data_IF_507682524434
#
_entry.id   IF_507682524434
#
_cell.length_a   1.000
_cell.length_b   1.000
_cell.length_c   1.000
_cell.angle_alpha   90.00
_cell.angle_beta   90.00
_cell.angle_gamma   90.00
#
_symmetry.space_group_name_H-M   'P 1'
#
loop_
_entity.id
_entity.type
_entity.pdbx_description
1 polymer ?
#
# COMPACT_ATOMS: atom_id res chain seq x y z
N UNK A 1 -1.06 -0.49 -23.78
CA UNK A 1 -0.59 -0.83 -22.92
C UNK A 1 -1.35 -1.84 -22.46
N UNK A 2 -1.13 -3.04 -22.32
CA UNK A 2 -0.94 -4.40 -21.45
C UNK A 2 -1.92 -4.17 -20.17
N UNK A 3 -3.49 -4.53 -20.03
CA UNK A 3 -3.75 -4.51 -18.93
C UNK A 3 -3.00 -5.26 -17.24
N UNK A 4 -2.37 -4.16 -16.41
CA UNK A 4 -1.76 -4.65 -15.26
C UNK A 4 -2.44 -6.30 -14.63
N UNK A 5 -4.31 -6.10 -14.27
CA UNK A 5 -4.79 -6.70 -13.74
C UNK A 5 -4.74 -8.19 -14.45
N UNK A 6 -4.73 -7.97 -15.73
CA UNK A 6 -4.88 -9.26 -16.89
C UNK A 6 -3.11 -10.08 -16.81
N UNK A 7 -2.06 -8.93 -16.83
CA UNK A 7 -1.17 -9.31 -16.55
C UNK A 7 -0.83 -10.45 -15.62
N UNK A 8 -1.37 -9.73 -13.95
CA UNK A 8 -1.36 -10.46 -12.97
C UNK A 8 -2.37 -11.79 -12.81
N UNK A 9 -3.49 -11.65 -13.52
CA UNK A 9 -4.42 -13.08 -13.44
C UNK A 9 -3.81 -14.25 -13.91
N UNK A 10 -3.15 -13.80 -15.64
CA UNK A 10 -2.60 -14.13 -16.31
C UNK A 10 -1.50 -14.67 -16.98
N UNK A 11 -0.04 -14.27 -15.85
CA UNK A 11 1.08 -13.92 -16.11
C UNK A 11 1.92 -14.85 -17.09
N UNK A 12 1.92 -16.56 -16.73
CA UNK A 12 2.51 -17.56 -17.32
C UNK A 12 1.56 -17.43 -18.93
N UNK A 13 0.65 -17.54 -19.06
CA UNK A 13 0.24 -17.31 -20.20
C UNK A 13 0.16 -16.14 -21.19
N UNK A 14 0.57 -14.70 -21.07
CA UNK A 14 0.70 -14.03 -21.66
C UNK A 14 2.21 -13.65 -21.78
N UNK A 15 2.95 -14.86 -20.92
CA UNK A 15 4.77 -14.60 -21.09
C UNK A 15 4.71 -15.88 -22.59
N UNK A 16 3.75 -16.79 -22.49
CA UNK A 16 3.73 -17.87 -23.87
C UNK A 16 3.52 -16.86 -24.92
N UNK A 17 2.21 -16.90 -24.54
CA UNK A 17 2.04 -15.93 -25.71
C UNK A 17 2.77 -14.66 -26.90
N UNK A 18 3.41 -14.25 -25.45
CA UNK A 18 4.36 -13.11 -25.88
C UNK A 18 5.81 -13.90 -26.83
N UNK A 19 6.33 -14.65 -26.22
CA UNK A 19 7.23 -15.74 -26.66
C UNK A 19 7.46 -16.58 -27.88
N UNK A 20 6.01 -16.57 -28.35
CA UNK A 20 5.89 -16.47 -29.87
C UNK A 20 6.01 -15.95 -30.98
N UNK A 21 6.23 -14.27 -30.37
CA UNK A 21 6.73 -13.31 -31.12
C UNK A 21 7.81 -12.69 -31.06
N UNK A 22 9.02 -14.06 -30.60
CA UNK A 22 10.18 -13.98 -30.65
C UNK A 22 10.98 -12.55 -30.00
N UNK A 23 11.40 -12.94 -28.37
CA UNK A 23 11.79 -12.27 -27.67
C UNK A 23 11.47 -13.12 -26.27
N UNK A 24 12.29 -12.37 -25.14
CA UNK A 24 12.22 -13.23 -23.99
C UNK A 24 11.55 -12.06 -23.06
N UNK A 25 10.00 -12.78 -22.54
CA UNK A 25 9.13 -11.82 -21.64
C UNK A 25 9.71 -12.11 -20.46
N UNK A 26 10.21 -12.99 -19.43
CA UNK A 26 10.55 -13.44 -18.22
C UNK A 26 10.50 -12.38 -17.35
N UNK A 27 10.50 -11.08 -17.57
CA UNK A 27 10.53 -9.95 -16.92
C UNK A 27 9.38 -9.65 -15.95
N UNK A 28 8.53 -10.01 -17.28
CA UNK A 28 6.70 -9.83 -17.05
C UNK A 28 6.59 -10.28 -15.18
N UNK A 29 7.36 -11.33 -14.89
CA UNK A 29 7.52 -11.68 -13.31
C UNK A 29 7.84 -10.72 -12.33
N UNK A 30 8.77 -9.91 -12.75
CA UNK A 30 9.16 -8.48 -11.89
C UNK A 30 8.23 -7.66 -12.00
N UNK A 31 7.48 -7.13 -12.93
CA UNK A 31 6.57 -6.26 -13.35
C UNK A 31 5.17 -7.15 -12.01
N UNK A 32 5.26 -8.31 -12.35
CA UNK A 32 3.85 -8.85 -10.84
C UNK A 32 4.45 -8.75 -9.70
N UNK A 33 5.93 -8.83 -9.51
CA UNK A 33 6.49 -8.76 -8.19
C UNK A 33 6.25 -7.54 -7.44
N UNK A 34 6.54 -6.07 -8.58
CA UNK A 34 6.69 -4.79 -8.23
C UNK A 34 5.06 -3.94 -8.20
N UNK A 35 3.86 -5.08 -9.03
CA UNK A 35 2.45 -4.62 -8.58
C UNK A 35 2.15 -5.20 -7.28
N UNK A 36 2.70 -6.05 -7.04
CA UNK A 36 2.28 -6.92 -5.67
C UNK A 36 2.52 -5.83 -4.47
N UNK A 37 3.85 -5.77 -4.23
CA UNK A 37 4.81 -4.58 -3.50
C UNK A 37 3.90 -3.65 -3.51
N UNK A 38 3.59 -2.82 -4.41
CA UNK A 38 2.97 -1.56 -4.57
C UNK A 38 1.43 -2.15 -3.67
N UNK A 39 0.57 -2.53 -4.63
CA UNK A 39 -0.17 -3.52 -3.77
C UNK A 39 -0.40 -2.99 -2.22
N UNK A 40 0.63 -3.94 -1.85
CA UNK A 40 0.77 -4.21 -0.50
C UNK A 40 1.16 -2.84 0.14
N UNK A 41 1.56 -2.00 -0.18
CA UNK A 41 1.95 -0.64 0.62
C UNK A 41 0.81 0.20 0.80
N UNK A 42 0.01 0.55 -0.18
CA UNK A 42 -1.27 0.72 -0.30
C UNK A 42 -2.90 0.17 0.31
N UNK A 43 -2.42 -0.90 0.81
CA UNK A 43 -3.13 -1.18 1.88
C UNK A 43 -2.93 -1.11 3.24
N UNK A 44 -1.61 -1.51 3.38
CA UNK A 44 -1.01 -0.60 4.14
C UNK A 44 -0.93 0.70 4.87
N UNK A 45 -0.78 1.63 4.02
CA UNK A 45 -0.97 3.38 3.64
C UNK A 45 -2.96 2.78 4.13
N UNK A 46 -3.83 2.74 3.57
CA UNK A 46 -4.88 2.68 4.19
C UNK A 46 -5.07 1.84 5.46
N UNK A 47 -5.09 0.96 6.06
CA UNK A 47 -4.79 0.32 7.53
C UNK A 47 -4.37 1.65 7.92
N UNK A 48 -3.31 1.86 8.07
CA UNK A 48 -2.51 3.28 9.16
C UNK A 48 -3.97 4.55 8.46
N UNK A 49 -4.06 5.12 7.52
CA UNK A 49 -5.27 5.83 7.41
C UNK A 49 -6.57 5.88 8.86
N UNK A 50 -7.18 4.44 8.16
CA UNK A 50 -8.17 4.32 9.17
C UNK A 50 -8.16 4.21 11.00
N UNK A 51 -6.47 3.49 11.27
CA UNK A 51 -6.50 3.63 12.69
C UNK A 51 -6.17 4.69 13.05
N UNK A 52 -5.33 6.06 12.43
CA UNK A 52 -5.22 7.28 12.61
C UNK A 52 -6.39 8.12 12.88
N UNK A 53 -7.84 7.87 12.13
CA UNK A 53 -9.01 8.37 12.12
C UNK A 53 -9.65 7.79 13.17
N UNK A 54 -9.18 6.77 13.74
CA UNK A 54 -10.36 6.49 14.87
C UNK A 54 -9.44 6.63 15.95
N UNK A 55 -8.26 6.57 16.18
CA UNK A 55 -7.14 7.51 17.20
C UNK A 55 -7.40 8.77 17.51
N UNK A 56 -7.66 9.37 16.64
CA UNK A 56 -8.08 11.19 16.70
C UNK A 56 -9.52 11.27 17.16
N UNK A 57 -10.38 10.34 16.77
CA UNK A 57 -11.63 10.14 17.11
C UNK A 57 -11.95 10.14 18.76
N UNK A 58 -10.85 9.07 18.99
CA UNK A 58 -10.84 8.77 20.20
C UNK A 58 -10.11 9.61 21.67
N UNK A 59 -8.94 10.23 20.95
CA UNK A 59 -8.54 11.31 21.55
C UNK A 59 -9.46 12.55 21.93
N UNK A 60 -10.33 12.88 21.00
CA UNK A 60 -11.27 14.09 21.14
C UNK A 60 -12.56 13.32 22.16
N UNK A 61 -12.37 12.30 22.62
CA UNK A 61 -13.47 11.61 23.36
C UNK A 61 -12.62 11.72 24.70
N UNK A 62 -11.56 11.24 25.17
CA UNK A 62 -10.60 11.08 26.15
C UNK A 62 -10.34 12.10 26.48
N UNK A 63 -10.61 13.76 25.67
CA UNK A 63 -10.01 15.09 26.24
C UNK A 63 -11.31 15.86 27.01
N UNK A 64 -12.60 15.45 25.93
CA UNK A 64 -13.39 15.83 27.06
C UNK A 64 -14.01 15.52 28.48
N UNK A 65 -13.66 13.69 28.37
CA UNK A 65 -13.43 13.45 29.83
C UNK A 65 -12.64 14.09 30.64
N UNK A 66 -11.48 14.53 30.44
CA UNK A 66 -10.22 15.10 30.89
C UNK A 66 -9.20 14.08 31.91
N UNK A 67 -9.28 12.97 30.65
CA UNK A 67 -8.61 12.12 30.66
C UNK A 67 -7.39 11.82 29.59
N UNK A 68 -5.81 11.51 30.19
CA UNK A 68 -4.65 11.39 29.34
C UNK A 68 -4.73 11.46 28.10
N UNK A 69 -4.30 11.81 26.73
CA UNK A 69 -3.92 11.50 25.61
C UNK A 69 -2.76 11.74 25.04
N UNK A 70 -1.62 11.80 25.74
CA UNK A 70 -0.39 11.75 25.42
C UNK A 70 0.34 10.82 24.90
N UNK A 71 -0.31 9.10 24.94
CA UNK A 71 0.21 8.07 24.23
C UNK A 71 -0.67 7.94 23.03
N UNK A 72 -1.55 8.20 22.95
CA UNK A 72 -2.42 8.16 21.43
C UNK A 72 -2.16 9.14 20.57
N UNK A 73 -1.44 10.25 21.15
CA UNK A 73 -1.42 11.47 20.76
C UNK A 73 -0.26 11.22 19.76
N UNK A 74 0.84 10.54 20.47
CA UNK A 74 2.67 10.26 20.22
C UNK A 74 2.67 9.14 19.14
N UNK A 75 1.43 8.20 19.30
CA UNK A 75 1.03 6.72 18.36
C UNK A 75 0.35 7.17 17.06
N UNK A 76 -0.41 8.78 17.15
CA UNK A 76 -1.07 8.98 15.84
C UNK A 76 0.20 9.82 15.21
N UNK A 77 0.54 10.41 15.49
CA UNK A 77 1.94 10.98 14.78
C UNK A 77 3.26 10.18 14.24
N UNK A 78 3.05 9.18 15.28
CA UNK A 78 4.53 8.02 14.55
C UNK A 78 3.74 7.72 13.40
N UNK A 79 2.15 7.34 13.29
CA UNK A 79 1.32 7.16 12.54
C UNK A 79 1.64 7.76 10.95
N UNK A 80 1.18 9.10 11.00
CA UNK A 80 1.23 9.95 10.10
C UNK A 80 2.79 9.93 9.25
N UNK A 81 4.05 10.05 10.34
CA UNK A 81 5.03 9.53 9.63
C UNK A 81 5.80 8.66 8.87
N UNK A 82 4.77 7.54 9.51
CA UNK A 82 4.74 6.57 8.22
C UNK A 82 3.99 6.31 7.25
N UNK A 83 2.78 6.73 7.08
CA UNK A 83 2.10 6.86 5.83
C UNK A 83 2.57 8.23 5.09
N UNK A 84 3.35 8.86 5.01
CA UNK A 84 4.41 9.78 4.22
C UNK A 84 5.25 8.91 4.14
N UNK A 85 6.43 8.09 4.55
CA UNK A 85 7.29 7.27 4.13
C UNK A 85 6.64 6.48 2.96
N UNK A 86 5.91 5.40 3.61
CA UNK A 86 4.70 4.51 2.31
C UNK A 86 4.12 5.66 1.21
N UNK A 87 3.95 6.68 1.47
CA UNK A 87 3.39 7.49 0.26
C UNK A 87 4.53 7.81 -0.41
N UNK A 88 5.57 8.02 -0.11
CA UNK A 88 6.91 8.06 -1.05
C UNK A 88 6.73 7.10 -1.60
N UNK A 89 7.38 6.33 -1.02
CA UNK A 89 7.43 4.20 -1.38
C UNK A 89 6.54 4.12 -2.67
N UNK A 90 5.28 4.58 -2.94
CA UNK A 90 4.17 4.19 -4.26
C UNK A 90 4.66 4.71 -5.59
N UNK A 91 4.98 6.32 -5.06
CA UNK A 91 5.00 6.98 -6.36
C UNK A 91 6.75 7.41 -6.68
N UNK A 92 7.45 6.35 -6.00
CA UNK A 92 9.01 5.75 -7.16
C UNK A 92 8.67 4.62 -7.50
#
# INVERSE_FOLDING_TARGET
>A
MLDIKLIRENTQEIIRRLETRGGDFQFINDIVDLDEQRRSILSDVESKKNFRNDASKQIGVLKREGKDTTDLMSQVSLINDQIKELDIKVNE
#
